data_IF_562501069676
#
_entry.id   IF_562501069676
#
_cell.length_a   1.000
_cell.length_b   1.000
_cell.length_c   1.000
_cell.angle_alpha   90.00
_cell.angle_beta   90.00
_cell.angle_gamma   90.00
#
_symmetry.space_group_name_H-M   'P 1'
#
loop_
_entity.id
_entity.type
_entity.pdbx_description
1 polymer ?
#
# COMPACT_ATOMS: atom_id res chain seq x y z
N UNK A 1 -23.86 -40.31 -26.76
CA UNK A 1 -22.71 -39.65 -26.47
C UNK A 1 -22.39 -38.03 -26.58
N UNK A 2 -23.06 -37.55 -28.04
CA UNK A 2 -22.59 -36.48 -28.78
C UNK A 2 -23.27 -35.47 -28.34
N UNK A 3 -24.50 -35.46 -27.55
CA UNK A 3 -25.40 -34.17 -26.80
C UNK A 3 -24.39 -34.22 -25.71
N UNK A 4 -23.82 -34.98 -24.96
CA UNK A 4 -23.28 -34.49 -23.75
C UNK A 4 -22.53 -33.58 -24.22
N UNK A 5 -21.57 -34.31 -24.93
CA UNK A 5 -20.11 -33.63 -25.53
C UNK A 5 -20.50 -31.89 -25.80
N UNK A 6 -21.83 -32.07 -26.64
CA UNK A 6 -21.93 -30.70 -27.14
C UNK A 6 -22.23 -29.90 -25.63
N UNK A 7 -23.50 -30.32 -25.01
CA UNK A 7 -23.45 -29.61 -23.78
C UNK A 7 -22.28 -28.65 -22.72
N UNK A 8 -21.85 -30.15 -22.64
CA UNK A 8 -20.44 -29.72 -21.85
C UNK A 8 -19.90 -28.35 -23.01
N UNK A 9 -19.34 -28.80 -24.00
CA UNK A 9 -18.64 -27.45 -25.25
C UNK A 9 -19.07 -26.46 -24.80
N UNK A 10 -20.73 -26.23 -25.27
CA UNK A 10 -21.38 -25.15 -24.66
C UNK A 10 -21.04 -24.40 -23.63
N UNK A 11 -21.31 -25.24 -21.98
CA UNK A 11 -20.97 -24.47 -20.95
C UNK A 11 -19.56 -24.24 -20.58
N UNK A 12 -18.30 -24.79 -21.55
CA UNK A 12 -17.75 -24.30 -21.09
C UNK A 12 -16.68 -22.78 -21.80
N UNK A 13 -18.10 -23.21 -23.49
CA UNK A 13 -18.14 -21.82 -23.93
C UNK A 13 -18.84 -20.17 -22.74
N UNK A 14 -19.64 -20.45 -22.18
CA UNK A 14 -20.18 -19.51 -21.75
C UNK A 14 -19.78 -19.06 -20.78
N UNK A 15 -18.96 -20.23 -19.80
CA UNK A 15 -17.92 -19.99 -18.93
C UNK A 15 -16.94 -18.81 -19.30
N UNK A 16 -16.17 -19.83 -20.61
CA UNK A 16 -15.16 -18.60 -20.91
C UNK A 16 -15.79 -17.49 -20.93
N UNK A 17 -16.27 -17.20 -21.86
CA UNK A 17 -17.60 -15.76 -22.22
C UNK A 17 -17.38 -15.09 -20.77
N UNK A 18 -17.92 -15.56 -20.24
CA UNK A 18 -18.31 -15.07 -18.44
C UNK A 18 -16.79 -14.58 -18.20
N UNK A 19 -15.94 -15.43 -17.55
CA UNK A 19 -14.62 -15.10 -17.81
C UNK A 19 -13.81 -13.51 -18.14
N UNK A 20 -14.09 -13.79 -19.73
CA UNK A 20 -13.60 -12.93 -20.78
C UNK A 20 -14.09 -11.02 -20.78
N UNK A 21 -15.43 -11.55 -20.06
CA UNK A 21 -16.40 -10.48 -19.58
C UNK A 21 -16.28 -9.63 -18.24
N UNK A 22 -15.90 -10.24 -17.63
CA UNK A 22 -15.39 -9.69 -15.91
C UNK A 22 -13.63 -9.32 -16.25
N UNK A 23 -12.96 -10.29 -17.03
CA UNK A 23 -11.75 -9.27 -17.42
C UNK A 23 -11.93 -7.92 -18.13
N UNK A 24 -12.70 -8.08 -19.14
CA UNK A 24 -12.70 -6.82 -19.60
C UNK A 24 -13.21 -5.46 -18.70
N UNK A 25 -14.31 -5.77 -18.43
CA UNK A 25 -14.72 -4.97 -16.88
C UNK A 25 -14.30 -4.56 -15.86
N UNK A 26 -13.36 -5.62 -15.45
CA UNK A 26 -12.16 -5.28 -14.47
C UNK A 26 -10.81 -4.49 -14.84
N UNK A 27 -10.83 -4.30 -16.55
CA UNK A 27 -9.91 -3.76 -17.10
C UNK A 27 -10.69 -2.23 -16.98
N UNK A 28 -11.57 -2.44 -17.92
CA UNK A 28 -12.25 -1.09 -17.71
C UNK A 28 -12.25 -0.12 -16.59
N UNK A 29 -12.59 -0.69 -15.20
CA UNK A 29 -12.51 -0.23 -14.04
C UNK A 29 -11.02 0.36 -13.43
N UNK A 30 -10.13 -0.25 -13.75
CA UNK A 30 -8.51 -0.48 -13.50
C UNK A 30 -8.16 1.02 -14.28
N UNK A 31 -8.28 0.80 -15.98
CA UNK A 31 -7.92 2.17 -16.64
C UNK A 31 -8.57 3.23 -16.09
N UNK A 32 -9.87 3.44 -15.31
CA UNK A 32 -10.70 4.83 -15.09
C UNK A 32 -9.82 4.85 -13.46
N UNK A 33 -9.63 4.16 -12.91
CA UNK A 33 -8.54 4.35 -11.76
C UNK A 33 -7.14 5.00 -11.30
N UNK A 34 -6.68 3.99 -12.86
CA UNK A 34 -5.28 4.77 -13.21
C UNK A 34 -5.41 6.65 -13.81
N UNK A 35 -6.39 7.00 -14.11
CA UNK A 35 -6.73 8.23 -14.54
C UNK A 35 -6.46 9.25 -13.43
N UNK A 36 -7.46 8.54 -11.92
CA UNK A 36 -7.67 9.11 -10.78
C UNK A 36 -5.88 9.16 -10.44
N UNK A 37 -5.01 8.16 -10.70
CA UNK A 37 -3.57 7.49 -10.24
C UNK A 37 -2.58 8.81 -10.70
N UNK A 38 -2.61 8.58 -12.34
CA UNK A 38 -1.95 9.76 -13.01
C UNK A 38 -2.03 11.45 -12.59
N UNK A 39 -2.98 11.98 -11.57
CA UNK A 39 -3.10 13.54 -11.70
C UNK A 39 -3.24 13.18 -9.87
N UNK A 40 -2.43 12.75 -9.27
CA UNK A 40 -2.17 12.69 -7.46
C UNK A 40 -1.29 13.13 -7.49
N UNK A 41 -0.29 13.85 -8.40
CA UNK A 41 0.35 15.25 -7.76
C UNK A 41 -0.23 16.82 -8.16
N UNK A 42 -1.26 16.61 -8.96
CA UNK A 42 -1.79 17.67 -9.48
C UNK A 42 -3.22 17.63 -8.03
N UNK A 43 -3.36 18.68 -7.63
CA UNK A 43 -4.11 19.10 -6.70
C UNK A 43 -5.30 19.35 -7.11
N UNK A 44 -5.35 20.51 -7.88
CA UNK A 44 -6.78 20.93 -9.07
C UNK A 44 -7.48 19.92 -9.92
N UNK A 45 -6.69 19.51 -9.81
CA UNK A 45 -7.07 18.06 -11.21
C UNK A 45 -7.17 16.68 -10.15
N UNK A 46 -6.76 16.38 -9.40
CA UNK A 46 -6.88 15.21 -8.79
C UNK A 46 -8.30 15.23 -7.81
N UNK A 47 -8.37 16.32 -7.00
CA UNK A 47 -9.80 16.11 -5.59
C UNK A 47 -11.20 16.08 -6.57
N UNK A 48 -11.28 16.78 -7.95
CA UNK A 48 -12.51 17.06 -8.72
C UNK A 48 -12.94 15.74 -9.48
N UNK A 49 -11.41 15.17 -9.54
CA UNK A 49 -10.97 13.51 -10.64
C UNK A 49 -11.88 12.44 -9.43
N UNK A 50 -10.98 12.39 -8.24
CA UNK A 50 -11.38 11.10 -7.32
C UNK A 50 -12.84 11.18 -6.94
N UNK A 51 -13.79 12.75 -6.24
CA UNK A 51 -14.92 12.61 -5.79
C UNK A 51 -15.71 12.22 -7.30
N UNK A 52 -15.49 12.63 -8.22
CA UNK A 52 -16.42 12.30 -9.66
C UNK A 52 -16.32 10.80 -9.81
N UNK A 53 -15.62 10.23 -9.47
CA UNK A 53 -14.97 8.81 -9.68
C UNK A 53 -15.81 7.68 -8.23
N UNK A 54 -15.53 8.81 -7.09
CA UNK A 54 -15.90 8.20 -5.94
C UNK A 54 -17.54 7.46 -6.22
N UNK A 55 -17.76 8.77 -6.82
CA UNK A 55 -19.60 9.22 -6.71
C UNK A 55 -20.22 8.25 -7.65
N UNK A 56 -19.12 7.72 -8.54
CA UNK A 56 -20.14 7.22 -10.27
C UNK A 56 -19.36 5.29 -10.07
N UNK A 57 -18.58 5.33 -9.15
CA UNK A 57 -18.33 3.55 -8.95
C UNK A 57 -19.13 2.91 -7.88
N UNK A 58 -19.72 1.69 -8.59
CA UNK A 58 -20.81 0.78 -7.47
C UNK A 58 -19.78 -0.50 -7.20
N UNK A 59 -18.40 -0.32 -7.51
CA UNK A 59 -17.53 -1.58 -6.71
C UNK A 59 -17.29 -0.88 -5.94
N UNK A 60 -17.15 -1.76 -4.84
CA UNK A 60 -16.67 -1.29 -2.94
C UNK A 60 -14.96 -1.32 -3.50
N UNK A 61 -14.86 -2.29 -3.86
CA UNK A 61 -13.59 -2.58 -3.71
C UNK A 61 -12.58 -1.28 -4.57
N UNK A 62 -12.66 -1.00 -5.30
CA UNK A 62 -12.47 0.15 -6.42
C UNK A 62 -12.65 1.44 -5.60
N UNK A 63 -14.12 1.58 -5.07
CA UNK A 63 -14.16 3.16 -4.07
C UNK A 63 -13.76 2.69 -3.28
N UNK A 64 -12.90 2.00 -2.69
CA UNK A 64 -12.04 1.79 -1.22
C UNK A 64 -11.15 2.16 -1.75
N UNK A 65 -10.69 1.65 -2.79
CA UNK A 65 -8.87 2.04 -3.79
C UNK A 65 -8.93 3.75 -3.40
N UNK A 66 -9.88 3.91 -4.36
CA UNK A 66 -9.94 5.21 -4.56
C UNK A 66 -9.91 6.26 -3.09
N UNK A 67 -10.55 5.86 -2.42
CA UNK A 67 -10.70 6.56 -1.11
C UNK A 67 -9.56 6.91 -0.01
N UNK A 68 -8.64 5.81 -0.17
CA UNK A 68 -7.18 5.32 0.07
C UNK A 68 -6.39 6.20 -0.47
N UNK A 69 -6.16 6.27 -1.65
CA UNK A 69 -5.50 7.40 -2.63
C UNK A 69 -5.98 8.92 -2.21
N UNK A 70 -7.07 9.18 -1.92
CA UNK A 70 -7.57 10.16 -1.65
C UNK A 70 -7.25 10.46 -0.17
N UNK A 71 -7.43 9.92 0.38
CA UNK A 71 -6.56 9.81 1.97
C UNK A 71 -5.30 10.05 2.05
N UNK A 72 -4.20 9.68 1.24
CA UNK A 72 -2.83 10.07 0.86
C UNK A 72 -2.93 11.53 0.34
N UNK A 73 -3.77 11.96 -0.33
CA UNK A 73 -3.64 13.06 -1.04
C UNK A 73 -4.03 14.33 -0.05
N UNK A 74 -4.61 14.24 0.89
CA UNK A 74 -5.43 14.90 1.77
C UNK A 74 -4.55 15.29 3.02
N UNK A 75 -2.76 14.19 3.15
CA UNK A 75 -2.08 14.56 3.62
C UNK A 75 -0.62 15.24 3.50
N UNK A 76 -0.93 14.71 1.72
CA UNK A 76 0.12 15.35 0.74
C UNK A 76 -0.03 16.71 0.86
N UNK A 77 -1.06 17.26 0.24
CA UNK A 77 -2.07 18.45 -0.01
C UNK A 77 -1.95 19.21 1.46
N UNK A 78 -1.79 18.65 2.82
CA UNK A 78 -2.42 19.23 3.55
C UNK A 78 -3.40 19.85 4.06
N UNK A 79 -4.58 18.83 3.64
CA UNK A 79 -6.04 19.33 3.40
C UNK A 79 -6.86 18.51 4.57
N UNK A 80 -5.98 18.88 6.28
CA UNK A 80 -5.80 17.94 7.20
C UNK A 80 -7.72 18.04 7.67
N UNK A 81 -8.67 19.27 7.15
CA UNK A 81 -10.09 19.10 7.47
C UNK A 81 -10.80 18.01 6.78
N UNK A 82 -10.01 17.06 5.71
CA UNK A 82 -10.95 16.57 5.05
C UNK A 82 -10.35 15.06 5.69
N UNK A 83 -9.36 14.80 6.27
CA UNK A 83 -8.72 13.75 6.89
C UNK A 83 -9.71 12.92 7.34
N UNK A 84 -10.43 13.23 9.16
CA UNK A 84 -11.37 12.40 9.44
C UNK A 84 -12.64 12.25 8.66
N UNK A 85 -13.32 12.52 7.62
CA UNK A 85 -14.49 12.60 6.85
C UNK A 85 -13.87 11.27 6.26
N UNK A 86 -12.63 11.33 5.34
CA UNK A 86 -12.38 10.53 4.42
C UNK A 86 -12.06 8.97 4.76
N UNK A 87 -11.00 9.36 6.11
CA UNK A 87 -10.79 7.82 6.85
C UNK A 87 -11.88 7.44 7.36
N UNK A 88 -12.91 7.69 7.87
CA UNK A 88 -14.21 7.60 8.26
C UNK A 88 -15.04 6.15 7.19
N UNK A 89 -15.12 7.15 6.18
CA UNK A 89 -15.66 6.15 4.88
C UNK A 89 -14.72 5.30 4.56
N UNK A 90 -13.76 4.97 4.78
CA UNK A 90 -12.74 3.46 4.65
C UNK A 90 -13.30 2.32 4.98
N UNK A 91 -13.89 1.74 4.46
CA UNK A 91 -14.34 0.56 4.60
C UNK A 91 -13.07 -0.59 3.97
N UNK A 92 -12.56 -1.57 4.75
CA UNK A 92 -11.18 -2.36 4.09
C UNK A 92 -12.01 -3.73 4.03
N UNK A 93 -13.02 -4.13 4.56
CA UNK A 93 -13.54 -5.19 4.03
C UNK A 93 -13.61 -5.98 2.78
N UNK A 94 -13.92 -4.93 1.26
CA UNK A 94 -13.88 -4.98 0.14
C UNK A 94 -12.68 -5.28 -0.56
N UNK A 95 -11.71 -5.05 0.32
CA UNK A 95 -10.04 -5.62 0.34
C UNK A 95 -9.63 -6.93 0.62
N UNK A 96 -10.38 -7.48 1.23
CA UNK A 96 -9.99 -8.82 1.97
C UNK A 96 -11.19 -10.07 1.74
N UNK A 97 -12.18 -9.42 1.36
CA UNK A 97 -13.66 -10.41 1.47
C UNK A 97 -13.83 -10.45 0.30
N UNK A 98 -14.63 -11.43 -0.31
CA UNK A 98 -15.26 -12.00 -1.17
C UNK A 98 -16.57 -12.79 -0.66
N UNK A 99 -17.70 -12.66 -0.99
CA UNK A 99 -18.91 -13.46 -0.77
C UNK A 99 -18.84 -13.71 0.83
N UNK A 100 -18.17 -12.75 1.80
CA UNK A 100 -18.18 -13.00 3.47
C UNK A 100 -17.31 -14.16 3.55
N UNK A 101 -16.59 -14.50 2.35
CA UNK A 101 -15.29 -15.46 3.31
C UNK A 101 -14.09 -14.30 2.69
N UNK A 102 -12.76 -14.71 3.52
CA UNK A 102 -11.27 -14.04 3.41
C UNK A 102 -11.08 -14.33 2.08
N UNK A 103 -10.85 -13.74 0.98
CA UNK A 103 -10.14 -14.28 -0.21
C UNK A 103 -8.69 -13.24 -0.12
N UNK A 104 -7.55 -14.50 -0.32
CA UNK A 104 -5.98 -14.06 -0.30
C UNK A 104 -5.60 -13.98 -1.55
N UNK A 105 -6.25 -13.80 -2.77
CA UNK A 105 -6.24 -13.41 -4.00
C UNK A 105 -6.27 -11.64 -3.55
N UNK A 106 -7.29 -11.67 -3.47
CA UNK A 106 -7.99 -9.99 -3.27
C UNK A 106 -6.86 -9.45 -2.66
N UNK A 107 -6.42 -9.65 -1.46
CA UNK A 107 -5.55 -9.18 -0.54
C UNK A 107 -4.31 -9.06 -1.43
N UNK A 108 -3.87 -10.07 -2.24
CA UNK A 108 -2.80 -9.92 -3.18
C UNK A 108 -2.66 -8.86 -4.60
N UNK A 109 -3.75 -8.76 -4.88
CA UNK A 109 -4.43 -8.09 -6.03
C UNK A 109 -4.43 -6.21 -5.56
N UNK A 110 -4.70 -5.92 -3.98
CA UNK A 110 -5.14 -5.21 -3.64
C UNK A 110 -3.67 -4.43 -2.69
N UNK A 111 -2.77 -4.69 -2.79
CA UNK A 111 -1.74 -4.64 -1.80
C UNK A 111 -1.27 -3.52 -2.26
N UNK A 112 -1.52 -2.71 -3.59
CA UNK A 112 -1.39 -1.06 -3.97
C UNK A 112 -2.10 -0.39 -2.85
N UNK A 113 -3.10 -0.82 -2.61
CA UNK A 113 -4.19 0.10 -1.78
C UNK A 113 -3.32 -0.44 -0.27
N UNK A 114 -3.16 -1.16 0.30
CA UNK A 114 -2.48 -1.61 1.55
C UNK A 114 -1.05 -0.57 1.77
N UNK A 115 -0.33 -0.60 0.76
CA UNK A 115 0.75 0.44 0.67
C UNK A 115 0.36 1.84 0.38
N UNK A 116 -0.57 2.61 -0.04
CA UNK A 116 -0.59 3.99 0.39
C UNK A 116 -1.46 3.94 1.56
N UNK A 117 -2.05 3.28 2.16
CA UNK A 117 -2.42 3.05 4.22
C UNK A 117 -1.97 3.40 4.62
N UNK A 118 -1.17 1.82 4.56
CA UNK A 118 -0.22 1.56 6.16
C UNK A 118 1.00 2.04 5.35
N UNK A 119 1.64 2.43 4.50
CA UNK A 119 3.26 3.12 4.59
C UNK A 119 3.11 4.35 4.11
N UNK A 120 2.37 5.01 2.52
CA UNK A 120 2.67 6.33 2.49
C UNK A 120 2.10 7.68 3.04
N UNK A 121 1.11 7.06 3.64
CA UNK A 121 -0.40 8.06 4.58
C UNK A 121 0.56 7.75 5.88
N UNK A 122 1.10 6.85 6.53
CA UNK A 122 1.80 6.66 7.60
C UNK A 122 3.26 7.70 8.32
N UNK A 123 4.10 7.53 6.73
CA UNK A 123 5.66 8.14 6.76
C UNK A 123 4.87 9.53 6.78
N UNK A 124 4.01 9.71 5.77
CA UNK A 124 3.87 11.30 5.85
C UNK A 124 3.07 11.74 7.33
N UNK A 125 2.43 11.52 8.15
CA UNK A 125 1.98 11.67 9.04
C UNK A 125 2.99 11.39 10.29
N UNK A 126 4.00 10.27 10.03
CA UNK A 126 4.97 10.60 11.36
C UNK A 126 6.00 11.74 10.72
N UNK A 127 6.71 11.81 9.64
CA UNK A 127 7.72 13.05 8.99
C UNK A 127 6.70 14.61 9.56
N UNK A 128 5.09 14.90 9.60
CA UNK A 128 4.71 15.91 10.36
C UNK A 128 4.62 15.83 12.06
N UNK A 129 4.86 14.50 12.50
CA UNK A 129 4.69 14.68 13.70
C UNK A 129 2.96 14.53 14.46
N UNK A 130 2.14 14.44 12.82
CA UNK A 130 0.53 13.68 13.65
C UNK A 130 0.56 12.41 14.24
N UNK A 131 0.87 12.25 15.12
CA UNK A 131 0.53 11.17 15.70
C UNK A 131 -1.17 10.51 16.20
N UNK A 132 -1.78 11.46 16.24
CA UNK A 132 -3.16 11.88 16.05
C UNK A 132 -4.07 10.95 15.08
N UNK A 133 -3.65 11.59 13.81
CA UNK A 133 -4.08 11.12 12.30
C UNK A 133 -3.62 9.48 11.98
N UNK A 134 -1.97 9.63 12.57
CA UNK A 134 -1.47 7.79 12.58
C UNK A 134 -2.06 7.20 13.53
N UNK A 135 -2.48 7.51 14.73
CA UNK A 135 -3.62 6.72 15.49
C UNK A 135 -4.14 6.36 15.08
N UNK A 136 -5.65 7.07 14.45
CA UNK A 136 -6.55 7.12 13.48
C UNK A 136 -6.39 5.92 12.33
N UNK A 137 -5.30 5.85 11.59
CA UNK A 137 -5.45 4.95 10.46
C UNK A 137 -5.40 3.90 11.45
N UNK A 138 -4.46 4.04 12.60
CA UNK A 138 -4.48 2.21 13.21
C UNK A 138 -5.20 1.95 13.56
N UNK A 139 -5.95 2.60 13.94
CA UNK A 139 -7.58 2.30 15.24
C UNK A 139 -8.69 1.54 13.63
N UNK A 140 -8.42 2.30 12.27
CA UNK A 140 -9.27 1.34 11.24
C UNK A 140 -8.81 0.08 10.72
N UNK A 141 -7.05 -0.36 11.28
CA UNK A 141 -6.94 -1.36 10.52
C UNK A 141 -6.81 -2.13 11.57
N UNK A 142 -7.00 -2.18 12.86
CA UNK A 142 -6.95 -2.93 14.48
C UNK A 142 -7.87 -4.11 14.15
N UNK A 143 -9.13 -4.03 13.35
CA UNK A 143 -9.12 -5.20 13.66
C UNK A 143 -9.54 -6.46 12.78
N UNK A 144 -8.47 -6.32 11.49
CA UNK A 144 -8.17 -7.00 10.38
C UNK A 144 -6.99 -7.34 10.82
N UNK A 145 -5.98 -7.06 11.93
CA UNK A 145 -4.85 -7.48 12.34
C UNK A 145 -4.80 -9.11 12.30
N UNK A 146 -5.85 -9.65 12.87
CA UNK A 146 -5.78 -11.40 12.88
C UNK A 146 -6.42 -11.69 11.24
N UNK A 147 -6.61 -11.11 10.19
CA UNK A 147 -6.33 -11.35 9.28
C UNK A 147 -5.18 -11.18 8.09
N UNK A 148 -5.15 -10.05 8.42
CA UNK A 148 -3.46 -9.35 8.19
C UNK A 148 -2.34 -10.53 8.35
N UNK A 149 -2.60 -10.78 9.41
CA UNK A 149 -1.04 -10.92 10.26
C UNK A 149 0.33 -12.22 9.11
N UNK A 150 -0.39 -12.85 8.43
CA UNK A 150 0.57 -13.78 7.61
C UNK A 150 0.68 -12.78 6.31
N UNK A 151 0.51 -11.75 6.00
CA UNK A 151 0.77 -11.19 5.21
C UNK A 151 2.02 -9.81 4.84
N UNK A 152 2.77 -10.10 4.46
CA UNK A 152 4.18 -9.40 4.65
C UNK A 152 4.18 -7.91 4.96
N UNK A 153 3.19 -7.47 4.22
CA UNK A 153 2.82 -5.47 4.20
C UNK A 153 2.62 -5.62 5.37
N UNK A 154 1.72 -6.27 5.92
CA UNK A 154 1.10 -5.89 7.55
C UNK A 154 2.44 -6.57 8.83
N UNK A 155 3.13 -7.27 8.58
CA UNK A 155 4.19 -7.34 9.02
C UNK A 155 5.32 -6.01 9.44
N UNK A 156 5.53 -5.90 8.38
CA UNK A 156 6.12 -4.57 7.95
C UNK A 156 5.79 -3.98 8.58
N UNK A 157 4.34 -3.26 8.41
CA UNK A 157 3.39 -1.71 9.23
C UNK A 157 3.52 -2.45 10.91
N UNK A 158 3.37 -3.40 11.38
CA UNK A 158 3.25 -3.32 12.70
C UNK A 158 5.01 -3.10 13.26
N UNK A 159 5.92 -3.76 12.74
CA UNK A 159 7.26 -3.38 12.77
C UNK A 159 7.59 -1.74 12.82
N UNK A 160 6.93 -1.24 11.65
CA UNK A 160 7.02 0.20 11.40
C UNK A 160 6.41 0.81 12.74
N UNK A 161 5.47 0.45 13.49
CA UNK A 161 4.84 1.26 14.35
C UNK A 161 5.38 1.78 15.76
N UNK A 162 6.86 0.36 15.74
CA UNK A 162 7.61 0.99 16.98
C UNK A 162 8.75 1.78 16.38
N UNK A 163 9.45 1.91 15.03
CA UNK A 163 9.92 3.08 14.93
C UNK A 163 9.20 4.25 15.36
N UNK A 164 7.64 4.33 14.43
CA UNK A 164 6.95 5.92 14.92
C UNK A 164 6.84 6.33 16.75
N UNK A 165 6.35 4.76 16.91
CA UNK A 165 6.40 5.51 18.26
C UNK A 165 7.18 4.85 19.42
N UNK A 166 8.81 5.11 19.26
CA UNK A 166 10.13 4.66 19.31
C UNK A 166 9.82 3.70 20.51
N UNK A 167 9.80 2.86 20.34
CA UNK A 167 9.60 1.62 20.85
C UNK A 167 10.36 0.15 20.67
N UNK A 168 10.90 -0.35 21.47
CA UNK A 168 11.35 -1.95 21.67
C UNK A 168 12.93 -1.24 20.70
N UNK A 169 13.27 -2.45 20.16
CA UNK A 169 13.99 -1.74 18.66
C UNK A 169 13.93 -1.42 17.72
N UNK A 170 12.97 -0.76 17.42
CA UNK A 170 12.46 0.36 16.23
C UNK A 170 12.01 -0.58 15.25
N UNK A 171 11.91 -1.89 15.40
CA UNK A 171 11.59 -3.11 14.24
C UNK A 171 12.83 -3.23 13.86
N UNK A 172 14.05 -2.69 13.85
CA UNK A 172 15.14 -3.32 13.78
C UNK A 172 15.49 -4.63 13.16
N UNK A 173 15.16 -4.96 14.30
CA UNK A 173 15.79 -6.69 13.88
C UNK A 173 15.12 -7.35 12.50
N UNK A 174 13.73 -7.43 12.64
CA UNK A 174 12.71 -7.51 11.52
C UNK A 174 12.98 -6.81 10.05
N UNK A 175 13.60 -5.97 10.10
CA UNK A 175 13.67 -4.80 8.91
C UNK A 175 14.92 -5.60 8.93
N UNK A 176 15.90 -5.56 9.26
CA UNK A 176 16.95 -6.75 8.98
C UNK A 176 17.02 -8.05 8.05
N UNK A 177 16.24 -8.99 8.96
CA UNK A 177 15.97 -9.95 8.34
C UNK A 177 15.04 -9.81 6.56
N UNK A 178 14.02 -8.64 6.72
CA UNK A 178 13.20 -9.11 5.77
C UNK A 178 14.04 -7.90 3.99
N UNK A 179 15.19 -6.96 4.51
CA UNK A 179 16.43 -6.74 3.63
C UNK A 179 16.94 -7.80 3.19
N UNK A 180 17.51 -8.71 4.58
CA UNK A 180 18.50 -10.14 3.72
C UNK A 180 17.61 -11.10 3.41
N UNK A 181 16.48 -11.29 2.96
CA UNK A 181 15.74 -12.07 2.29
C UNK A 181 15.39 -13.57 3.54
N UNK A 182 15.40 -13.31 5.04
CA UNK A 182 15.06 -14.04 6.02
C UNK A 182 13.73 -13.85 6.59
N UNK A 183 12.33 -13.58 5.67
CA UNK A 183 11.02 -12.84 6.27
C UNK A 183 9.95 -14.51 6.04
N UNK A 184 9.19 -14.18 6.47
CA UNK A 184 7.97 -15.54 6.86
C UNK A 184 6.98 -14.27 6.07
N UNK A 185 5.71 -15.64 5.45
CA UNK A 185 4.41 -14.30 4.90
C UNK A 185 3.89 -14.37 3.84
N UNK A 186 2.71 -13.80 3.12
CA UNK A 186 2.67 -13.88 1.79
C UNK A 186 2.62 -12.75 1.19
N UNK A 187 2.70 -12.31 0.31
CA UNK A 187 3.19 -11.27 -0.63
C UNK A 187 2.78 -11.76 -2.00
N UNK A 188 2.61 -10.21 -2.97
CA UNK A 188 2.40 -10.46 -4.50
C UNK A 188 3.87 -10.20 -4.74
N UNK A 189 4.70 -11.55 -5.93
CA UNK A 189 6.03 -11.50 -5.74
C UNK A 189 6.64 -10.28 -6.34
N UNK A 190 5.82 -9.32 -7.10
CA UNK A 190 6.22 -7.80 -7.97
C UNK A 190 6.88 -6.54 -7.01
N UNK A 191 6.21 -6.79 -5.47
CA UNK A 191 6.06 -5.79 -4.49
C UNK A 191 7.57 -5.90 -3.60
N UNK A 192 7.96 -7.15 -3.79
CA UNK A 192 9.12 -7.53 -3.00
C UNK A 192 10.50 -6.68 -2.98
N UNK A 193 10.77 -5.93 -4.50
CA UNK A 193 11.29 -4.70 -4.30
C UNK A 193 11.08 -3.52 -3.17
N UNK A 194 9.76 -3.50 -3.80
CA UNK A 194 9.26 -2.40 -3.20
C UNK A 194 9.05 -2.66 -1.58
N UNK A 195 9.23 -3.33 -1.04
CA UNK A 195 8.93 -3.71 0.80
C UNK A 195 10.24 -3.83 0.96
N UNK A 196 11.69 -4.03 0.45
CA UNK A 196 12.78 -4.37 0.80
C UNK A 196 13.18 -3.06 0.74
N UNK A 197 13.11 -2.05 -0.18
CA UNK A 197 13.08 -0.51 -0.49
C UNK A 197 12.53 0.26 0.72
N UNK A 198 11.15 0.27 1.24
CA UNK A 198 10.73 0.86 2.02
C UNK A 198 11.55 0.02 3.59
N UNK A 199 12.03 -0.74 3.80
CA UNK A 199 12.16 -1.57 5.02
C UNK A 199 13.95 -0.60 5.02
N UNK A 200 14.75 -0.70 4.00
CA UNK A 200 15.84 -0.02 3.97
C UNK A 200 15.60 1.81 4.19
N UNK A 201 14.43 2.33 4.25
CA UNK A 201 14.62 3.56 4.36
C UNK A 201 13.88 3.65 5.65
N UNK A 202 13.10 2.45 6.47
CA UNK A 202 13.53 2.46 7.98
C UNK A 202 14.25 2.11 8.45
N UNK A 203 15.26 1.58 7.83
CA UNK A 203 16.83 1.22 8.64
C UNK A 203 17.62 1.79 8.48
N UNK A 204 17.41 3.18 7.42
CA UNK A 204 18.30 4.12 7.25
C UNK A 204 17.98 5.43 8.36
N UNK A 205 16.92 5.35 8.88
CA UNK A 205 15.92 6.42 9.69
C UNK A 205 16.90 5.88 10.64
N UNK A 206 15.75 4.89 11.28
CA UNK A 206 16.75 4.23 12.73
C UNK A 206 18.28 4.56 12.73
N UNK A 207 19.36 4.16 11.96
CA UNK A 207 20.39 4.18 11.83
C UNK A 207 21.19 5.66 11.97
N UNK A 208 20.16 6.63 11.66
CA UNK A 208 20.33 7.81 12.21
C UNK A 208 20.24 8.22 13.30
N UNK A 209 18.95 7.82 13.76
CA UNK A 209 18.29 8.11 15.17
C UNK A 209 18.68 7.26 16.34
N UNK A 210 19.93 6.20 16.09
CA UNK A 210 20.94 5.51 16.53
C UNK A 210 22.07 5.70 16.82
N UNK A 211 22.50 6.30 15.59
CA UNK A 211 24.12 6.57 15.70
C UNK A 211 24.62 4.92 15.35
N UNK A 212 23.85 3.81 14.69
CA UNK A 212 24.39 2.65 14.77
C UNK A 212 24.08 2.24 13.00
N UNK A 213 25.40 2.23 12.59
CA UNK A 213 25.64 1.83 11.22
C UNK A 213 26.34 0.75 10.34
N UNK A 214 26.17 -0.24 11.07
CA UNK A 214 26.35 -1.55 10.87
C UNK A 214 26.40 -2.28 9.27
N UNK A 215 24.59 -2.08 8.79
CA UNK A 215 23.98 -2.60 8.04
C UNK A 215 24.38 -1.45 6.71
N UNK A 216 24.77 -0.24 6.93
CA UNK A 216 25.59 1.03 5.96
C UNK A 216 25.09 0.39 4.27
N UNK A 217 26.19 -0.44 4.20
CA UNK A 217 26.48 -0.71 2.97
C UNK A 217 25.46 -1.69 2.31
N UNK A 218 24.30 -2.50 2.93
CA UNK A 218 23.41 -2.99 2.95
C UNK A 218 22.23 -2.01 2.32
N UNK A 219 22.21 -1.09 3.33
CA UNK A 219 20.44 -0.09 3.21
C UNK A 219 21.50 1.08 1.94
N UNK A 220 22.16 1.04 1.77
CA UNK A 220 23.30 2.37 0.62
C UNK A 220 22.36 1.14 -1.12
N UNK A 221 23.46 0.22 -1.05
CA UNK A 221 23.07 -0.74 -2.09
C UNK A 221 21.63 -0.68 -2.47
N UNK A 222 20.18 -0.96 -1.58
CA UNK A 222 18.68 -0.83 -1.89
C UNK A 222 18.50 0.57 -2.22
N UNK A 223 19.07 1.20 -1.51
CA UNK A 223 18.49 3.27 -2.04
C UNK A 223 19.00 3.76 -3.40
N UNK A 224 19.88 3.39 -3.76
CA UNK A 224 20.71 3.51 -5.08
C UNK A 224 19.68 4.15 -6.14
N UNK A 225 19.16 2.68 -6.57
CA UNK A 225 18.01 2.95 -7.48
C UNK A 225 16.63 3.36 -7.39
N UNK A 226 16.26 3.56 -5.78
CA UNK A 226 15.02 3.92 -5.19
C UNK A 226 15.17 5.14 -5.53
N UNK A 227 15.74 5.66 -4.88
CA UNK A 227 16.04 7.46 -4.81
C UNK A 227 15.67 8.19 -6.20
N UNK A 228 15.65 7.06 -7.53
CA UNK A 228 15.71 8.19 -8.71
C UNK A 228 14.26 8.02 -8.97
N UNK A 229 13.36 7.15 -8.41
CA UNK A 229 12.02 7.03 -8.83
C UNK A 229 10.96 8.37 -7.96
N UNK A 230 9.98 8.65 -8.27
CA UNK A 230 9.01 9.37 -7.95
C UNK A 230 8.61 8.96 -5.87
N UNK A 231 8.58 7.66 -6.20
CA UNK A 231 8.22 7.05 -4.80
C UNK A 231 9.18 7.05 -3.95
N UNK A 232 10.10 6.47 -4.32
CA UNK A 232 11.79 6.52 -3.26
C UNK A 232 12.43 7.84 -3.00
N UNK A 233 12.50 8.91 -3.81
CA UNK A 233 12.76 10.50 -3.54
C UNK A 233 11.35 10.78 -2.37
N UNK A 234 10.15 10.65 -2.79
CA UNK A 234 9.49 10.89 -1.78
C UNK A 234 9.65 10.48 -0.13
N UNK A 235 8.87 8.65 -0.20
CA UNK A 235 9.59 8.33 1.21
C UNK A 235 10.82 9.18 1.77
N UNK A 236 11.80 8.93 1.12
CA UNK A 236 13.45 9.77 1.52
C UNK A 236 13.04 10.70 2.39
N UNK A 237 12.36 11.66 1.48
CA UNK A 237 12.11 13.13 1.93
C UNK A 237 11.42 12.96 3.31
N UNK A 238 9.93 12.18 3.20
CA UNK A 238 8.93 12.05 4.39
C UNK A 238 10.35 11.54 5.79
N UNK A 239 11.20 10.82 5.19
CA UNK A 239 11.88 10.14 6.64
C UNK A 239 13.34 11.00 6.69
N UNK A 240 13.25 12.19 6.30
CA UNK A 240 14.89 13.41 6.18
C UNK A 240 16.07 11.96 6.08
N UNK A 241 16.14 11.49 4.45
CA UNK A 241 17.13 10.35 4.78
C UNK A 241 18.22 11.38 3.40
N UNK A 242 17.95 11.99 2.74
CA UNK A 242 18.99 12.89 1.30
C UNK A 242 20.12 13.31 1.97
N UNK A 243 20.64 13.62 3.25
CA UNK A 243 21.31 14.37 4.00
C UNK A 243 22.65 13.22 4.11
N UNK A 244 22.35 11.81 4.04
CA UNK A 244 22.88 10.59 4.46
C UNK A 244 23.18 10.09 3.24
N UNK A 245 22.03 9.68 2.76
CA UNK A 245 21.65 8.67 1.44
C UNK A 245 21.30 9.23 0.43
N UNK A 246 21.38 10.47 0.21
CA UNK A 246 20.71 11.44 -1.21
C UNK A 246 22.27 11.09 -2.30
N UNK A 247 23.25 11.18 -1.73
CA UNK A 247 24.71 11.72 -2.29
C UNK A 247 25.43 9.80 -3.05
N UNK A 248 24.69 8.91 -2.58
CA UNK A 248 25.23 7.62 -3.04
C UNK A 248 25.54 7.60 -4.64
N UNK A 249 26.39 7.52 -5.09
CA UNK A 249 27.25 7.78 -6.76
C UNK A 249 27.23 6.08 -6.68
#
# INVERSE_FOLDING_TARGET
>A
MDYLLMFFGFSFTVFMAYQIFTMVARNKKNVRYMKVINNMENEAEFFPTVDAYISSIHDHEFRNKALIIKLWSVIYFDRMDDFKSVCNEIDLKPLMYRQGKIDYKIIAYDEDAYFYLLFMSNIALYSKGDFDSLKRIEEKVSPYHDVLKDQLFHQIYMESLKLYYNQDDLGKEFFVKVLSGEYEGRYFKHYIGLYKNVVACFLAKISILTNEFRHDEMIKSQLTTFKDSKLGNRIMTYLDLHGRYGDVK
#
